data_IF_803833625331
#
_entry.id   IF_803833625331
#
_cell.length_a   1.000
_cell.length_b   1.000
_cell.length_c   1.000
_cell.angle_alpha   90.00
_cell.angle_beta   90.00
_cell.angle_gamma   90.00
#
_symmetry.space_group_name_H-M   'P 1'
#
loop_
_entity.id
_entity.type
_entity.pdbx_description
1 polymer ?
#
# COMPACT_ATOMS: atom_id res chain seq x y z
N UNK A 1 7.71 -9.73 -0.87
CA UNK A 1 6.37 -9.38 0.07
C UNK A 1 5.96 -8.07 -0.79
N UNK A 2 5.27 -7.69 -1.23
CA UNK A 2 4.78 -6.45 -1.78
C UNK A 2 5.09 -5.06 -1.38
N UNK A 3 6.10 -4.35 -1.90
CA UNK A 3 6.91 -2.55 -1.33
C UNK A 3 5.91 -2.39 -0.36
N UNK A 4 4.67 -2.18 -0.75
CA UNK A 4 3.32 -1.66 0.55
C UNK A 4 2.56 -1.92 0.29
N UNK A 5 1.65 -2.49 0.52
CA UNK A 5 0.62 -4.13 0.01
C UNK A 5 -0.41 -3.13 -0.51
N UNK A 6 -0.79 -1.54 0.27
CA UNK A 6 -2.19 -0.85 0.28
C UNK A 6 -1.73 -0.33 -1.48
N UNK A 7 -0.48 0.29 -1.88
CA UNK A 7 0.29 0.43 -3.19
C UNK A 7 -0.33 -0.26 -4.27
N UNK A 8 0.16 -1.40 -3.96
CA UNK A 8 -0.26 -2.43 -4.81
C UNK A 8 -1.64 -3.36 -4.67
N UNK A 9 -2.63 -2.94 -3.60
CA UNK A 9 -3.83 -3.77 -3.92
C UNK A 9 -4.53 -2.70 -4.58
N UNK A 10 -4.35 -0.88 -4.66
CA UNK A 10 -5.52 -0.02 -4.94
C UNK A 10 -4.49 0.04 -6.48
N UNK A 11 -3.77 -0.36 -7.55
CA UNK A 11 -3.27 -0.81 -8.75
C UNK A 11 -4.01 -1.41 -9.56
N UNK A 12 -4.78 0.06 -10.44
CA UNK A 12 -5.28 -0.33 -11.11
C UNK A 12 -5.13 0.78 -12.69
N UNK A 13 -6.22 0.44 -13.96
CA UNK A 13 -6.18 1.46 -14.91
C UNK A 13 -6.21 2.91 -14.38
N UNK A 14 -7.39 2.68 -13.36
CA UNK A 14 -7.94 3.94 -12.81
C UNK A 14 -6.53 4.90 -12.12
N UNK A 15 -6.11 4.54 -11.16
CA UNK A 15 -5.09 4.65 -10.35
C UNK A 15 -3.45 4.58 -10.48
N UNK A 16 -3.09 3.85 -11.80
CA UNK A 16 -1.85 3.82 -12.04
C UNK A 16 -1.37 5.19 -12.63
N UNK A 17 -1.54 6.00 -13.66
CA UNK A 17 -0.97 7.43 -13.85
C UNK A 17 -0.67 8.42 -12.54
N UNK A 18 -1.63 8.36 -11.50
CA UNK A 18 -1.00 9.00 -10.50
C UNK A 18 0.11 8.31 -9.39
N UNK A 19 0.28 7.19 -9.50
CA UNK A 19 1.10 6.21 -8.73
C UNK A 19 2.54 6.46 -9.26
N UNK A 20 2.27 6.48 -11.05
CA UNK A 20 3.76 6.90 -12.15
C UNK A 20 4.05 7.98 -11.95
N UNK A 21 3.14 8.87 -11.70
CA UNK A 21 3.73 10.56 -11.36
C UNK A 21 4.45 10.36 -10.09
N UNK A 22 3.69 9.88 -9.28
CA UNK A 22 4.64 9.76 -7.91
C UNK A 22 6.09 9.25 -8.04
N UNK A 23 6.21 8.01 -9.09
CA UNK A 23 7.37 7.26 -9.18
C UNK A 23 8.03 8.05 -9.73
N UNK A 24 8.15 9.16 -11.16
CA UNK A 24 8.78 9.50 -11.94
C UNK A 24 8.99 10.81 -11.01
N UNK A 25 8.14 11.85 -10.26
CA UNK A 25 8.65 13.16 -9.66
C UNK A 25 9.23 12.44 -8.57
N UNK A 26 9.23 11.79 -7.33
CA UNK A 26 9.79 11.64 -6.65
C UNK A 26 11.33 10.32 -6.37
N UNK A 27 11.12 9.58 -7.35
CA UNK A 27 12.29 8.64 -7.59
C UNK A 27 12.74 8.56 -8.27
N UNK A 28 12.59 9.62 -9.69
CA UNK A 28 13.43 9.41 -11.08
C UNK A 28 12.77 8.57 -11.79
N UNK A 29 12.01 7.90 -11.97
CA UNK A 29 11.53 6.59 -12.55
C UNK A 29 11.22 6.94 -13.96
N UNK A 30 12.04 6.76 -14.83
CA UNK A 30 12.03 7.32 -16.61
C UNK A 30 11.30 6.01 -17.51
N UNK A 31 10.26 5.50 -16.34
CA UNK A 31 9.25 4.70 -17.60
C UNK A 31 8.20 5.36 -18.17
N UNK A 32 7.75 5.46 -19.32
CA UNK A 32 6.80 6.25 -19.53
C UNK A 32 5.10 5.32 -19.48
N UNK A 33 5.03 3.99 -19.72
CA UNK A 33 3.80 3.47 -19.72
C UNK A 33 3.73 3.63 -17.86
N UNK A 34 2.30 3.82 -17.59
CA UNK A 34 1.99 4.07 -16.68
C UNK A 34 2.00 3.12 -15.38
N UNK A 35 1.72 2.01 -15.98
CA UNK A 35 1.58 0.72 -15.21
C UNK A 35 2.93 0.19 -14.83
N UNK A 36 3.65 0.30 -15.37
CA UNK A 36 5.20 0.09 -15.12
C UNK A 36 5.82 1.16 -14.52
N UNK A 37 5.70 2.26 -14.71
CA UNK A 37 5.93 3.48 -13.76
C UNK A 37 5.86 3.14 -12.35
N UNK A 38 4.45 2.52 -12.55
CA UNK A 38 3.62 2.62 -10.94
C UNK A 38 4.06 1.74 -10.06
N UNK A 39 4.31 0.22 -10.84
CA UNK A 39 5.32 -0.75 -10.56
C UNK A 39 6.40 -0.76 -10.06
N UNK A 40 7.54 0.17 -10.65
CA UNK A 40 8.72 0.51 -10.48
C UNK A 40 8.33 1.55 -8.96
N UNK A 41 7.69 2.56 -9.10
CA UNK A 41 7.45 3.37 -7.76
C UNK A 41 6.81 2.64 -6.69
N UNK A 42 6.36 1.62 -6.49
CA UNK A 42 6.06 0.89 -5.95
C UNK A 42 7.45 -0.06 -5.16
N UNK A 43 8.20 -0.71 -5.96
CA UNK A 43 9.35 -1.24 -5.59
C UNK A 43 10.41 -0.15 -4.98
N UNK A 44 10.50 0.93 -5.68
CA UNK A 44 11.22 1.47 -4.81
C UNK A 44 10.95 2.14 -3.49
N UNK A 45 9.09 2.60 -3.54
CA UNK A 45 9.26 2.85 -1.73
C UNK A 45 9.74 1.40 -1.06
N UNK A 46 9.65 0.06 -1.21
CA UNK A 46 10.34 -0.83 -1.01
C UNK A 46 11.88 -0.73 -0.68
N UNK A 47 12.48 -0.37 -1.66
CA UNK A 47 13.89 -0.48 -1.26
C UNK A 47 14.10 0.47 -0.01
N UNK A 48 13.88 1.94 -0.31
CA UNK A 48 13.65 3.02 0.50
C UNK A 48 12.82 2.36 2.17
N UNK A 49 12.15 2.07 2.27
CA UNK A 49 11.62 1.39 3.56
C UNK A 49 12.77 0.70 4.41
N UNK A 50 13.06 -0.73 3.70
CA UNK A 50 14.35 -1.24 3.86
C UNK A 50 15.41 -0.61 4.14
N UNK A 51 15.59 0.16 3.21
CA UNK A 51 16.81 1.21 3.88
C UNK A 51 16.81 2.13 5.21
N UNK A 52 15.85 2.13 5.70
CA UNK A 52 15.50 2.58 6.72
C UNK A 52 14.64 1.42 8.43
N UNK A 53 15.20 0.38 7.78
CA UNK A 53 15.47 -1.27 8.65
C UNK A 53 13.84 -0.96 9.28
N UNK A 54 12.84 -0.22 8.45
CA UNK A 54 11.46 -0.62 8.77
C UNK A 54 10.79 -2.13 8.56
N UNK A 55 10.42 -2.62 9.81
CA UNK A 55 9.78 -3.90 10.10
C UNK A 55 8.68 -3.90 8.44
N UNK A 56 9.27 -5.34 8.11
CA UNK A 56 8.92 -5.65 6.56
C UNK A 56 7.64 -6.32 6.79
N UNK A 57 7.35 -6.75 7.90
CA UNK A 57 5.72 -7.60 8.12
C UNK A 57 5.64 -6.97 9.36
N UNK A 58 3.88 -7.16 10.14
CA UNK A 58 3.25 -6.61 11.01
C UNK A 58 3.75 -7.45 12.00
N UNK A 59 4.01 -8.29 12.08
CA UNK A 59 4.50 -9.82 12.68
C UNK A 59 6.18 -9.39 13.41
N UNK A 60 6.87 -8.96 12.18
CA UNK A 60 8.15 -8.33 12.99
C UNK A 60 7.99 -6.57 13.49
N UNK A 61 6.95 -6.30 13.60
CA UNK A 61 6.08 -4.90 14.79
C UNK A 61 5.82 -5.48 15.88
N UNK A 62 5.73 -7.04 16.31
CA UNK A 62 4.72 -7.45 16.93
C UNK A 62 2.99 -7.62 17.36
N UNK A 63 2.27 -7.96 15.80
CA UNK A 63 1.01 -7.48 15.89
C UNK A 63 0.85 -8.93 14.90
N UNK A 64 0.06 -9.87 15.87
CA UNK A 64 -0.46 -11.34 15.51
C UNK A 64 -1.73 -10.88 14.72
N UNK A 65 -1.72 -12.21 14.11
CA UNK A 65 -2.60 -12.01 12.78
C UNK A 65 -4.14 -12.10 13.18
N UNK A 66 -4.26 -13.03 14.75
CA UNK A 66 -5.46 -12.73 14.93
C UNK A 66 -6.40 -11.22 15.36
N UNK A 67 -5.41 -10.17 15.13
CA UNK A 67 -6.11 -8.61 15.72
C UNK A 67 -6.34 -8.07 14.22
N UNK A 68 -5.99 -8.95 12.69
CA UNK A 68 -6.67 -8.63 11.78
C UNK A 68 -8.14 -8.00 11.33
N UNK A 69 -8.66 -8.68 12.11
CA UNK A 69 -10.44 -8.63 11.41
C UNK A 69 -10.69 -7.26 12.51
N UNK A 70 -10.14 -7.00 13.73
CA UNK A 70 -10.70 -6.08 14.96
C UNK A 70 -10.10 -4.79 14.55
N UNK A 71 -8.44 -4.45 13.83
CA UNK A 71 -8.11 -3.40 13.29
C UNK A 71 -9.10 -3.26 11.91
N UNK A 72 -9.17 -4.05 11.16
CA UNK A 72 -9.34 -3.42 9.94
C UNK A 72 -11.08 -2.77 10.42
N UNK A 73 -11.99 -4.02 10.92
CA UNK A 73 -13.08 -2.80 11.10
C UNK A 73 -12.62 -1.27 12.07
N UNK A 74 -11.85 -1.59 12.80
CA UNK A 74 -11.75 -0.02 13.67
C UNK A 74 -10.82 0.81 12.69
N UNK A 75 -10.14 0.55 11.80
CA UNK A 75 -9.61 1.34 10.69
C UNK A 75 -10.63 2.30 9.57
N UNK A 76 -11.89 1.28 9.71
CA UNK A 76 -12.97 1.52 8.90
C UNK A 76 -13.97 3.02 10.09
N UNK A 77 -14.18 2.22 10.80
CA UNK A 77 -15.05 3.18 11.76
C UNK A 77 -14.78 4.09 12.62
N UNK A 78 -12.87 4.48 12.84
CA UNK A 78 -12.22 5.81 13.18
C UNK A 78 -12.21 6.48 12.22
N UNK A 79 -11.74 6.13 10.87
CA UNK A 79 -11.44 6.87 9.87
C UNK A 79 -12.52 7.42 8.53
N UNK A 80 -12.27 7.70 7.71
CA UNK A 80 -13.36 8.07 6.09
C UNK A 80 -12.09 7.34 5.47
N UNK A 81 -11.74 6.15 5.49
CA UNK A 81 -11.77 5.38 4.25
C UNK A 81 -12.13 4.68 3.54
N UNK A 82 -13.48 4.67 3.95
CA UNK A 82 -14.50 4.13 2.99
C UNK A 82 -15.20 5.38 2.51
N UNK A 83 -15.00 6.09 2.65
CA UNK A 83 -16.05 7.68 2.31
C UNK A 83 -15.07 8.86 1.66
N UNK A 84 -14.13 9.30 1.72
CA UNK A 84 -13.18 10.28 1.56
C UNK A 84 -11.73 9.65 1.25
N UNK A 85 -11.50 8.69 0.55
CA UNK A 85 -9.75 8.45 0.76
C UNK A 85 -9.52 8.17 -0.91
N UNK A 86 -8.10 8.12 -1.57
CA UNK A 86 -7.85 8.33 -2.89
C UNK A 86 -8.66 7.15 -3.80
N UNK A 87 -8.79 6.22 -3.25
CA UNK A 87 -9.84 4.78 -3.38
C UNK A 87 -10.53 4.55 -1.70
N UNK A 88 -11.54 4.38 -1.98
CA UNK A 88 -12.89 3.73 -0.89
C UNK A 88 -12.26 2.32 -0.62
N UNK A 89 -12.09 2.03 0.53
CA UNK A 89 -11.90 0.82 1.45
C UNK A 89 -12.39 0.33 1.91
N UNK A 90 -13.33 -0.86 2.11
CA UNK A 90 -13.93 -1.27 3.00
C UNK A 90 -13.36 -2.43 4.05
N UNK A 91 -14.04 -2.94 5.11
CA UNK A 91 -13.59 -3.60 6.08
C UNK A 91 -12.44 -4.83 5.52
N UNK A 92 -13.34 -5.44 4.51
CA UNK A 92 -12.38 -6.63 3.62
C UNK A 92 -11.11 -6.56 3.24
N UNK A 93 -11.27 -5.02 2.26
CA UNK A 93 -10.13 -4.83 1.66
C UNK A 93 -8.95 -4.25 2.98
N UNK A 94 -9.32 -3.81 3.58
CA UNK A 94 -8.34 -3.40 4.62
C UNK A 94 -7.89 -4.75 5.51
N UNK A 95 -8.62 -6.02 5.77
CA UNK A 95 -8.19 -7.19 6.31
C UNK A 95 -7.59 -7.75 4.61
N UNK A 96 -7.70 -7.66 3.75
CA UNK A 96 -6.76 -8.26 2.42
C UNK A 96 -5.58 -7.39 2.86
N UNK A 97 -5.17 -6.42 2.68
CA UNK A 97 -4.19 -5.47 2.93
C UNK A 97 -3.35 -5.73 4.03
N UNK A 98 -3.90 -5.89 5.11
CA UNK A 98 -3.37 -6.44 5.98
C UNK A 98 -2.54 -7.93 6.24
N UNK A 99 -3.50 -8.74 5.89
CA UNK A 99 -3.01 -10.14 5.66
C UNK A 99 -1.80 -10.32 4.13
N UNK A 100 -1.89 -9.02 3.28
CA UNK A 100 -0.31 -8.80 2.43
C UNK A 100 0.67 -8.45 3.10
N UNK A 101 0.68 -7.98 4.34
CA UNK A 101 1.69 -7.54 5.54
C UNK A 101 1.87 -9.12 5.97
N UNK A 102 1.70 -9.92 6.07
CA UNK A 102 2.41 -11.25 6.53
C UNK A 102 3.94 -11.42 6.37
#
# INVERSE_FOLDING_TARGET
MPARPWMSYVLSDTTAPRLARFAREVFGVEEADNRKAAELGIQKVRAFNQSLEMPATLSEAGVPEDLFDEMASEAVRTSTIASKAYVRLETSDVKQILLSCR
#
